data_IF_733596291529
#
_entry.id   IF_733596291529
#
_cell.length_a   1.000
_cell.length_b   1.000
_cell.length_c   1.000
_cell.angle_alpha   90.00
_cell.angle_beta   90.00
_cell.angle_gamma   90.00
#
_symmetry.space_group_name_H-M   'P 1'
#
loop_
_entity.id
_entity.type
_entity.pdbx_description
1 polymer ?
#
# COMPACT_ATOMS: atom_id res chain seq x y z
N UNK A 1 11.22 -3.89 2.21
CA UNK A 1 10.43 -3.80 2.84
C UNK A 1 9.41 -4.21 3.19
N UNK A 2 8.44 -4.65 1.66
CA UNK A 2 7.11 -5.20 1.98
C UNK A 2 6.57 -6.50 2.69
N UNK A 3 7.83 -7.04 3.00
CA UNK A 3 7.85 -8.77 3.29
C UNK A 3 7.57 -8.31 4.85
N UNK A 4 8.71 -7.24 5.72
CA UNK A 4 8.35 -6.78 7.01
C UNK A 4 7.51 -6.74 7.61
N UNK A 5 6.39 -5.42 6.56
CA UNK A 5 4.97 -4.75 6.69
C UNK A 5 4.01 -5.75 6.71
N UNK A 6 3.93 -6.64 5.62
CA UNK A 6 3.34 -7.80 5.91
C UNK A 6 3.32 -8.73 7.31
N UNK A 7 4.39 -9.55 7.22
CA UNK A 7 4.82 -10.27 8.89
C UNK A 7 3.85 -9.01 9.80
N UNK A 8 4.18 -7.99 9.52
CA UNK A 8 4.07 -7.17 10.80
C UNK A 8 2.64 -7.18 10.96
N UNK A 9 1.96 -6.97 9.83
CA UNK A 9 0.41 -6.79 9.79
C UNK A 9 -0.31 -8.38 9.66
N UNK A 10 0.10 -9.47 9.78
CA UNK A 10 0.11 -10.87 9.74
C UNK A 10 -1.34 -11.35 9.99
N UNK A 11 -1.58 -10.69 11.54
CA UNK A 11 -3.13 -10.49 12.33
C UNK A 11 -4.28 -10.17 11.68
N UNK A 12 -3.89 -9.34 10.65
CA UNK A 12 -4.73 -8.20 9.76
C UNK A 12 -4.77 -8.81 8.33
N UNK A 13 -4.24 -10.03 7.84
CA UNK A 13 -3.71 -10.17 6.91
C UNK A 13 -5.51 -10.73 5.51
N UNK A 14 -6.72 -10.80 6.44
CA UNK A 14 -7.75 -11.23 5.65
C UNK A 14 -8.19 -9.59 5.78
N UNK A 15 -7.94 -8.27 5.97
CA UNK A 15 -8.14 -7.46 6.43
C UNK A 15 -7.80 -6.45 5.90
N UNK A 16 -6.60 -6.25 5.08
CA UNK A 16 -5.72 -5.48 4.47
C UNK A 16 -5.12 -6.25 2.94
N UNK A 17 -5.65 -5.14 2.10
CA UNK A 17 -4.83 -5.60 0.97
C UNK A 17 -3.48 -4.55 -0.01
N UNK A 18 -2.48 -4.71 -0.35
CA UNK A 18 -1.58 -3.75 -1.10
C UNK A 18 -2.16 -3.28 -2.01
N UNK A 19 -2.21 -2.30 -1.92
CA UNK A 19 -2.73 -1.72 -3.33
C UNK A 19 -1.32 -1.16 -3.63
N UNK A 20 -1.92 0.16 -4.96
CA UNK A 20 -0.49 0.93 -5.97
C UNK A 20 0.16 0.27 -6.52
N UNK A 21 1.47 0.88 -6.64
CA UNK A 21 2.50 0.84 -7.48
C UNK A 21 3.24 -0.89 -7.44
N UNK A 22 2.73 -1.64 -6.16
CA UNK A 22 3.18 -3.25 -5.75
C UNK A 22 2.29 -4.12 -6.31
N UNK A 23 0.99 -3.34 -6.63
CA UNK A 23 0.05 -4.42 -7.39
C UNK A 23 0.24 -5.07 -8.64
N UNK A 24 0.39 -4.46 -10.01
CA UNK A 24 1.19 -5.00 -11.22
C UNK A 24 2.36 -6.15 -11.27
N UNK A 25 3.19 -5.79 -10.28
CA UNK A 25 4.54 -6.55 -9.98
C UNK A 25 4.11 -7.65 -9.37
N UNK A 26 3.02 -7.99 -8.27
CA UNK A 26 2.61 -8.51 -7.35
C UNK A 26 1.73 -9.77 -8.04
N UNK A 27 0.84 -9.28 -8.75
CA UNK A 27 0.01 -9.85 -9.45
C UNK A 27 0.55 -10.38 -11.31
N UNK A 28 1.37 -9.64 -12.04
CA UNK A 28 1.90 -9.81 -13.65
C UNK A 28 3.35 -10.04 -13.19
N UNK A 29 3.75 -10.89 -12.30
CA UNK A 29 5.31 -11.76 -12.26
C UNK A 29 5.79 -12.14 -13.44
N UNK A 30 4.93 -12.47 -14.07
CA UNK A 30 5.49 -13.11 -15.42
C UNK A 30 5.33 -12.63 -16.97
N UNK A 31 5.03 -10.87 -17.13
CA UNK A 31 5.27 -9.99 -17.75
C UNK A 31 6.89 -9.57 -18.29
N UNK A 32 6.28 -9.17 -19.65
CA UNK A 32 8.26 -8.99 -20.19
C UNK A 32 8.47 -7.37 -19.80
N UNK A 33 7.90 -6.68 -18.84
CA UNK A 33 8.27 -5.82 -18.52
C UNK A 33 8.99 -5.52 -16.77
N UNK A 34 10.47 -5.19 -16.57
CA UNK A 34 10.92 -5.23 -15.55
C UNK A 34 10.47 -4.14 -15.14
N UNK A 35 9.08 -4.17 -14.19
CA UNK A 35 9.25 -3.20 -12.95
C UNK A 35 10.04 -2.90 -12.23
N UNK A 36 10.73 -1.89 -11.86
CA UNK A 36 11.13 -1.19 -10.91
C UNK A 36 11.12 -1.17 -9.32
N UNK A 37 9.60 -1.85 -9.48
CA UNK A 37 8.86 -1.58 -7.90
C UNK A 37 8.25 0.42 -7.94
N UNK A 38 8.05 -0.04 -6.56
CA UNK A 38 7.35 1.18 -5.94
C UNK A 38 8.33 1.87 -4.59
N UNK A 39 8.96 2.37 -4.19
CA UNK A 39 9.11 3.09 -3.28
C UNK A 39 8.43 2.82 -2.25
N UNK A 40 7.20 3.70 -2.32
CA UNK A 40 6.19 3.69 -1.24
C UNK A 40 4.79 2.60 -1.80
N UNK A 41 4.44 2.44 -0.24
CA UNK A 41 3.77 0.68 0.00
C UNK A 41 2.14 1.66 0.17
N UNK A 42 1.34 1.40 -0.46
CA UNK A 42 -0.20 1.43 -0.11
C UNK A 42 -0.88 0.36 0.12
N UNK A 43 -1.04 0.43 1.63
CA UNK A 43 -2.00 -0.61 2.01
C UNK A 43 -3.82 0.01 2.42
N UNK A 44 -4.69 -0.99 1.70
CA UNK A 44 -6.06 -0.65 1.66
C UNK A 44 -6.70 -1.53 3.13
N UNK A 45 -7.05 -0.70 3.53
CA UNK A 45 -8.26 -1.78 5.00
C UNK A 45 -9.45 -2.02 4.82
N UNK A 46 -9.90 -2.85 4.92
CA UNK A 46 -11.64 -3.25 5.59
C UNK A 46 -11.80 -2.59 6.66
N UNK A 47 -13.00 -1.18 6.40
CA UNK A 47 -13.57 -0.97 6.98
C UNK A 47 -14.24 -1.71 8.06
N UNK A 48 -15.16 -2.28 6.90
CA UNK A 48 -16.14 -3.26 7.79
C UNK A 48 -15.56 -4.01 9.25
N UNK A 49 -14.46 -4.64 8.99
CA UNK A 49 -13.89 -5.38 9.86
C UNK A 49 -12.64 -4.69 10.74
N UNK A 50 -11.74 -3.99 10.36
CA UNK A 50 -11.04 -3.10 11.49
C UNK A 50 -11.85 -1.56 11.40
N UNK A 51 -12.41 -1.95 12.98
CA UNK A 51 -12.75 -0.86 13.37
C UNK A 51 -11.23 -0.04 14.37
N UNK A 52 -11.98 1.60 14.71
CA UNK A 52 -10.72 2.43 15.64
C UNK A 52 -9.80 1.73 16.46
N UNK A 53 -10.31 0.75 17.37
CA UNK A 53 -9.27 -0.25 18.24
C UNK A 53 -7.96 -0.94 17.39
N UNK A 54 -8.73 -1.43 16.27
CA UNK A 54 -7.88 -2.39 15.42
C UNK A 54 -6.94 -1.02 14.91
N UNK A 55 -7.35 -0.18 14.46
CA UNK A 55 -6.57 1.26 13.49
C UNK A 55 -5.18 1.33 14.93
N UNK A 56 -5.81 1.76 15.89
CA UNK A 56 -4.85 1.93 17.12
C UNK A 56 -3.94 0.73 17.50
N UNK A 57 -4.05 -0.36 17.54
CA UNK A 57 -3.14 -1.72 17.39
C UNK A 57 -2.05 -1.66 16.37
N UNK A 58 -2.91 -1.48 14.87
CA UNK A 58 -1.80 -1.08 14.26
C UNK A 58 -0.77 0.33 14.15
N UNK A 59 -1.56 1.08 14.50
CA UNK A 59 -0.06 2.08 15.08
C UNK A 59 0.72 1.65 16.13
N UNK A 60 0.02 1.48 17.05
CA UNK A 60 1.27 1.03 18.02
C UNK A 60 2.27 0.00 17.76
N UNK A 61 1.73 -0.60 16.96
CA UNK A 61 2.41 -1.84 16.42
C UNK A 61 3.25 -1.34 15.20
N UNK A 62 3.32 -0.76 14.53
CA UNK A 62 4.32 0.54 13.60
C UNK A 62 5.12 0.92 14.56
N UNK A 63 4.39 1.77 15.42
CA UNK A 63 5.53 2.80 16.28
C UNK A 63 6.72 2.21 16.74
N UNK A 64 5.77 1.15 17.01
CA UNK A 64 6.77 -0.05 18.12
C UNK A 64 8.04 -0.65 17.38
N UNK A 65 7.77 -0.59 15.78
CA UNK A 65 9.06 -1.15 14.82
C UNK A 65 9.82 -0.48 14.38
N UNK A 66 9.69 1.15 15.21
CA UNK A 66 10.59 2.32 14.69
C UNK A 66 9.68 3.00 13.10
N UNK A 67 8.67 2.70 12.76
CA UNK A 67 7.44 3.80 12.17
C UNK A 67 7.57 4.90 12.86
N UNK A 68 7.72 6.10 12.05
CA UNK A 68 7.19 6.99 12.35
C UNK A 68 6.08 7.89 11.69
N UNK A 69 5.09 8.03 12.69
CA UNK A 69 3.85 8.49 11.72
C UNK A 69 3.99 10.29 11.26
N UNK A 70 3.35 10.25 10.11
CA UNK A 70 3.52 11.59 9.69
C UNK A 70 2.58 12.52 10.27
N UNK A 71 2.16 13.80 8.96
CA UNK A 71 1.29 14.89 9.96
C UNK A 71 0.12 14.44 9.42
N UNK A 72 -0.41 13.88 8.26
CA UNK A 72 -1.50 12.88 8.55
C UNK A 72 -1.81 11.35 9.04
N UNK A 73 -2.55 11.06 9.93
CA UNK A 73 -2.95 10.03 10.78
C UNK A 73 -2.49 8.31 10.56
N UNK A 74 -2.99 8.58 8.80
CA UNK A 74 -2.79 7.34 7.68
C UNK A 74 -1.49 7.18 7.10
N UNK A 75 -0.63 8.08 7.46
CA UNK A 75 1.08 8.11 6.85
C UNK A 75 1.85 7.93 7.65
N UNK A 76 3.06 6.84 7.22
CA UNK A 76 3.73 6.46 8.12
C UNK A 76 5.10 5.82 7.30
N UNK A 77 6.60 6.54 8.50
CA UNK A 77 7.61 6.51 7.37
C UNK A 77 8.52 5.69 8.18
N UNK A 78 9.64 4.56 6.98
CA UNK A 78 10.50 3.75 7.59
C UNK A 78 11.73 4.12 7.08
N UNK A 79 12.78 4.56 7.93
CA UNK A 79 14.07 4.60 7.57
C UNK A 79 14.86 3.20 7.70
N UNK A 80 15.24 3.12 6.14
CA UNK A 80 15.63 1.98 6.50
C UNK A 80 17.50 2.30 5.20
N UNK A 81 18.32 0.80 5.94
CA UNK A 81 19.67 1.17 5.02
C UNK A 81 19.97 0.20 4.27
N UNK A 82 20.01 0.21 2.80
CA UNK A 82 20.30 -0.28 1.70
C UNK A 82 21.38 0.18 0.90
N UNK A 83 22.62 -0.57 1.29
CA UNK A 83 24.01 -0.25 0.66
C UNK A 83 24.31 0.92 1.01
N UNK A 84 24.57 1.16 2.58
CA UNK A 84 25.13 1.80 3.19
C UNK A 84 24.40 3.48 3.17
N UNK A 85 23.37 3.61 2.55
CA UNK A 85 22.30 4.78 2.39
C UNK A 85 21.09 4.11 2.84
N UNK A 86 20.54 5.38 3.61
CA UNK A 86 19.52 5.64 4.18
C UNK A 86 18.45 5.81 3.30
N UNK A 87 17.42 5.42 3.13
CA UNK A 87 16.18 5.51 2.26
C UNK A 87 15.16 5.51 3.52
N UNK A 88 14.26 6.08 3.18
CA UNK A 88 12.71 6.69 4.03
C UNK A 88 11.76 6.37 2.87
N UNK A 89 11.53 5.37 3.21
CA UNK A 89 9.97 4.71 2.69
C UNK A 89 8.85 4.87 3.43
N UNK A 90 7.75 5.85 2.36
CA UNK A 90 6.48 6.13 2.77
C UNK A 90 5.04 4.65 2.80
N UNK A 91 4.74 4.49 3.76
CA UNK A 91 3.72 3.64 4.24
C UNK A 91 2.62 4.59 4.17
N UNK A 92 1.49 4.11 2.93
CA UNK A 92 0.50 5.24 2.81
C UNK A 92 -1.18 4.06 2.99
N UNK A 93 -1.87 4.35 3.89
CA UNK A 93 -2.77 3.41 4.35
C UNK A 93 -4.66 4.55 4.04
N UNK A 94 -4.77 3.61 3.22
CA UNK A 94 -6.18 3.96 2.63
C UNK A 94 -6.94 3.48 3.32
N UNK A 95 -7.90 4.19 2.80
CA UNK A 95 -9.64 3.31 3.56
C UNK A 95 -10.10 3.37 2.18
N UNK A 96 -10.81 2.75 1.84
CA UNK A 96 -12.23 2.53 0.60
C UNK A 96 -12.11 0.72 0.42
N UNK A 97 -13.25 0.57 -0.66
CA UNK A 97 -13.42 -0.97 -1.00
C UNK A 97 -12.07 -1.21 -2.15
N UNK A 98 -11.80 -2.67 -1.00
CA UNK A 98 -10.28 -2.94 -1.86
C UNK A 98 -10.30 -3.70 -3.30
N UNK A 99 -11.29 -4.16 -3.65
CA UNK A 99 -12.21 -4.72 -5.08
C UNK A 99 -11.68 -3.32 -5.98
N UNK A 100 -12.37 -2.63 -5.90
CA UNK A 100 -12.31 -1.07 -6.37
C UNK A 100 -10.47 -0.57 -6.47
N UNK A 101 -10.18 -1.01 -5.67
CA UNK A 101 -8.72 0.12 -5.10
C UNK A 101 -7.67 -0.55 -6.08
N UNK A 102 -8.08 -2.06 -5.86
CA UNK A 102 -7.03 -3.20 -6.62
C UNK A 102 -7.15 -2.79 -8.09
N UNK A 103 -8.66 -2.82 -9.06
CA UNK A 103 -8.82 -2.84 -10.57
C UNK A 103 -8.70 -1.59 -10.62
N UNK A 104 -8.35 -0.29 -10.04
CA UNK A 104 -8.09 1.35 -10.40
C UNK A 104 -6.64 1.05 -10.60
N UNK A 105 -5.94 0.40 -9.48
CA UNK A 105 -4.82 0.41 -10.02
C UNK A 105 -4.26 -0.27 -10.96
N UNK A 106 -4.71 -1.32 -11.39
CA UNK A 106 -4.58 -2.15 -12.51
C UNK A 106 -4.71 -1.37 -13.64
N UNK A 107 -6.07 -0.56 -14.06
CA UNK A 107 -6.43 0.19 -15.01
C UNK A 107 -5.50 1.77 -15.08
N UNK A 108 -5.55 2.11 -14.17
CA UNK A 108 -4.31 3.22 -13.82
C UNK A 108 -3.11 2.93 -14.95
N UNK A 109 -2.71 1.91 -13.94
CA UNK A 109 -0.73 1.52 -14.37
C UNK A 109 -0.89 1.10 -15.91
N UNK A 110 -1.38 0.42 -16.43
CA UNK A 110 -2.02 -0.29 -18.34
C UNK A 110 -2.37 0.84 -18.93
N UNK A 111 -3.07 2.36 -18.46
CA UNK A 111 -3.74 2.98 -19.33
C UNK A 111 -5.13 2.81 -19.93
N UNK A 112 -5.60 1.53 -19.03
CA UNK A 112 -6.46 0.74 -19.54
C UNK A 112 -8.05 1.55 -19.33
N UNK A 113 -8.62 1.83 -20.41
CA UNK A 113 -10.02 2.61 -20.41
C UNK A 113 -10.91 1.76 -20.37
N UNK A 114 -11.73 1.85 -18.93
CA UNK A 114 -12.61 0.77 -18.77
C UNK A 114 -13.71 1.67 -19.31
N UNK A 115 -14.70 0.47 -20.86
CA UNK A 115 -15.08 1.44 -21.69
C UNK A 115 -16.14 2.43 -21.22
N UNK A 116 -16.33 3.34 -21.72
CA UNK A 116 -17.74 4.09 -21.70
C UNK A 116 -18.05 5.18 -21.39
N UNK A 117 -17.55 6.39 -20.79
CA UNK A 117 -17.30 8.15 -21.54
C UNK A 117 -16.33 8.83 -20.31
N UNK A 118 -16.19 9.79 -21.39
CA UNK A 118 -14.73 10.53 -21.24
C UNK A 118 -15.12 11.60 -20.16
N UNK A 119 -14.00 11.99 -19.34
CA UNK A 119 -14.10 13.20 -18.40
C UNK A 119 -13.35 13.22 -17.09
N UNK A 120 -11.96 13.96 -17.21
CA UNK A 120 -11.40 15.15 -17.29
C UNK A 120 -9.95 15.32 -17.52
N UNK A 121 -9.05 15.60 -18.07
CA UNK A 121 -8.04 16.24 -18.02
C UNK A 121 -7.26 16.86 -15.89
N UNK A 122 -6.12 16.39 -15.60
CA UNK A 122 -4.63 17.70 -15.66
C UNK A 122 -3.76 16.82 -15.69
#
# INVERSE_FOLDING_TARGET
>A
MLLELVRLLGSYRNDIVVVGGWVPELLLSQGRLQYIGSTDVDIAFNHRTIQDPGYKTIQELLLTRGYRQGRQPFIFYRHVMVNDREIVVQVDFRDGNIQELVLLTVLKEYRICARGKLAVAI
#
